data_IF_560158026842
#
_entry.id   IF_560158026842
#
_cell.length_a   1.000
_cell.length_b   1.000
_cell.length_c   1.000
_cell.angle_alpha   90.00
_cell.angle_beta   90.00
_cell.angle_gamma   90.00
#
_symmetry.space_group_name_H-M   'P 1'
#
loop_
_entity.id
_entity.type
_entity.pdbx_description
1 polymer ?
#
# COMPACT_ATOMS: atom_id res chain seq x y z
N UNK A 1 37.80 46.90 15.56
CA UNK A 1 37.07 47.21 13.51
C UNK A 1 37.74 46.16 13.20
N UNK A 2 36.82 45.03 13.65
CA UNK A 2 36.87 43.62 12.25
C UNK A 2 35.40 42.97 12.15
N UNK A 3 34.92 43.12 10.95
CA UNK A 3 33.93 43.18 10.42
C UNK A 3 34.18 42.53 8.46
N UNK A 4 32.89 41.67 8.39
CA UNK A 4 33.41 40.20 8.21
C UNK A 4 33.52 39.37 6.80
N UNK A 5 34.39 38.16 6.99
CA UNK A 5 34.10 38.11 5.75
C UNK A 5 33.48 36.69 5.64
N UNK A 6 31.95 36.59 6.23
CA UNK A 6 31.47 35.08 6.92
C UNK A 6 30.33 35.39 5.44
N UNK A 7 30.04 35.96 4.72
CA UNK A 7 29.04 36.38 4.11
C UNK A 7 28.86 35.94 2.58
N UNK A 8 30.22 35.89 2.18
CA UNK A 8 30.61 35.76 0.78
C UNK A 8 30.71 34.23 0.28
N UNK A 9 30.83 32.81 1.43
CA UNK A 9 31.43 31.72 0.78
C UNK A 9 30.10 31.12 0.89
N UNK A 10 28.69 31.51 1.18
CA UNK A 10 27.42 31.01 0.82
C UNK A 10 26.81 31.21 -0.92
N UNK A 11 27.44 31.15 -1.29
CA UNK A 11 26.25 31.64 -3.17
C UNK A 11 27.34 30.85 -3.87
N UNK A 12 28.53 30.17 -4.06
CA UNK A 12 29.53 29.81 -4.78
C UNK A 12 29.18 27.89 -4.46
N UNK A 13 28.64 27.51 -3.80
CA UNK A 13 28.46 26.21 -3.18
C UNK A 13 27.23 25.73 -3.99
N UNK A 14 26.78 26.08 -4.08
CA UNK A 14 24.95 25.81 -4.98
C UNK A 14 25.02 25.34 -6.23
N UNK A 15 26.06 25.03 -6.57
CA UNK A 15 26.40 24.65 -8.29
C UNK A 15 27.29 23.79 -8.70
N UNK A 16 27.59 23.56 -7.82
CA UNK A 16 28.99 22.53 -8.42
C UNK A 16 28.92 20.61 -7.31
N UNK A 17 28.11 21.03 -5.85
CA UNK A 17 28.34 19.96 -5.18
C UNK A 17 27.25 18.75 -4.82
N UNK A 18 26.13 19.00 -5.93
CA UNK A 18 25.40 17.98 -5.47
C UNK A 18 25.06 17.01 -6.58
N UNK A 19 25.43 15.96 -6.64
CA UNK A 19 25.71 14.51 -7.51
C UNK A 19 24.27 14.23 -7.23
N UNK A 20 23.26 13.75 -7.99
CA UNK A 20 22.19 13.18 -7.04
C UNK A 20 21.42 13.68 -5.74
N UNK A 21 20.44 14.55 -5.69
CA UNK A 21 19.61 13.97 -4.31
C UNK A 21 18.88 12.45 -4.13
N UNK A 22 18.81 11.77 -3.67
CA UNK A 22 17.67 10.70 -3.40
C UNK A 22 16.33 11.26 -3.36
N UNK A 23 15.41 10.74 -4.19
CA UNK A 23 14.40 10.97 -4.45
C UNK A 23 13.52 10.08 -3.40
N UNK A 24 12.38 10.75 -2.69
CA UNK A 24 11.34 9.94 -2.04
C UNK A 24 10.94 9.23 -3.33
N UNK A 25 11.28 8.02 -3.56
CA UNK A 25 10.19 7.09 -4.21
C UNK A 25 9.68 6.41 -3.71
N UNK A 26 8.26 5.75 -4.21
CA UNK A 26 7.05 4.91 -3.70
C UNK A 26 7.30 3.51 -3.97
N UNK A 27 7.25 2.95 -3.22
CA UNK A 27 6.44 1.38 -3.41
C UNK A 27 5.23 1.11 -3.26
N UNK A 28 4.45 0.79 -4.01
CA UNK A 28 2.61 -0.05 -4.07
C UNK A 28 2.40 -0.68 -2.67
N UNK A 29 2.05 -0.49 -1.32
CA UNK A 29 1.44 -1.31 -0.60
C UNK A 29 0.47 -2.17 -0.94
N UNK A 30 0.54 -2.92 -1.57
CA UNK A 30 -0.86 -4.07 -2.28
C UNK A 30 -1.65 -4.24 -0.60
N UNK A 31 -1.62 -4.16 0.07
CA UNK A 31 -2.14 -5.05 1.68
C UNK A 31 -2.55 -3.78 2.17
N UNK A 32 -4.19 -4.28 1.66
CA UNK A 32 -4.93 -3.29 2.81
C UNK A 32 -6.02 -3.94 3.33
N UNK A 33 -5.80 -4.95 3.47
CA UNK A 33 -6.61 -5.82 4.51
C UNK A 33 -6.25 -7.06 4.70
N UNK A 34 -6.29 -7.69 6.00
CA UNK A 34 -5.65 -9.33 6.43
C UNK A 34 -6.20 -10.14 5.51
N UNK A 35 -7.50 -10.38 5.11
CA UNK A 35 -8.07 -11.31 4.43
C UNK A 35 -7.44 -11.22 3.05
N UNK A 36 -7.06 -10.21 2.33
CA UNK A 36 -6.53 -9.91 0.85
C UNK A 36 -5.05 -10.01 0.89
N UNK A 37 -4.50 -9.55 2.03
CA UNK A 37 -3.14 -9.75 2.18
C UNK A 37 -2.93 -11.77 2.58
N UNK A 38 -3.56 -12.26 3.39
CA UNK A 38 -3.56 -13.86 3.24
C UNK A 38 -3.74 -14.55 2.05
N UNK A 39 -4.61 -13.91 1.05
CA UNK A 39 -4.40 -14.68 -0.43
C UNK A 39 -3.41 -13.67 -1.76
N UNK A 40 -2.27 -13.11 -0.90
CA UNK A 40 -1.05 -12.30 -1.46
C UNK A 40 -2.12 -11.19 -2.68
N UNK A 41 -2.81 -10.70 -2.19
CA UNK A 41 -3.86 -9.74 -2.42
C UNK A 41 -4.79 -10.15 -3.81
N UNK A 42 -4.94 -11.01 -3.86
CA UNK A 42 -5.74 -12.06 -5.19
C UNK A 42 -7.37 -11.58 -4.49
N UNK A 43 -8.27 -10.37 -4.51
CA UNK A 43 -9.70 -10.31 -3.81
C UNK A 43 -10.43 -9.27 -5.20
N UNK A 44 -9.84 -8.81 -6.07
CA UNK A 44 -10.71 -7.86 -6.72
C UNK A 44 -11.98 -8.60 -7.60
N UNK A 45 -12.01 -9.86 -7.55
CA UNK A 45 -13.01 -10.50 -8.19
C UNK A 45 -14.30 -11.05 -6.80
N UNK A 46 -13.47 -11.47 -5.94
CA UNK A 46 -14.19 -11.97 -4.71
C UNK A 46 -14.88 -10.66 -4.05
N UNK A 47 -13.88 -9.17 -3.34
CA UNK A 47 -14.00 -8.02 -3.37
C UNK A 47 -15.43 -8.02 -2.12
N UNK A 48 -15.46 -8.95 -0.53
CA UNK A 48 -16.85 -9.36 -0.19
C UNK A 48 -16.70 -9.00 1.47
N UNK A 49 -15.76 -8.44 2.06
CA UNK A 49 -15.61 -7.41 2.83
C UNK A 49 -15.04 -5.82 2.63
N UNK A 50 -15.62 -5.43 3.57
CA UNK A 50 -14.93 -3.83 3.47
C UNK A 50 -14.10 -3.32 2.52
N UNK A 51 -12.95 -4.35 2.89
CA UNK A 51 -11.81 -3.59 2.52
C UNK A 51 -12.09 -3.29 0.46
N UNK A 52 -13.01 -3.99 0.04
CA UNK A 52 -13.64 -4.08 -1.22
C UNK A 52 -13.54 -2.68 -1.65
N UNK A 53 -13.76 -1.81 -0.90
CA UNK A 53 -13.29 0.12 -0.93
C UNK A 53 -12.27 -0.14 -1.29
N UNK A 54 -11.25 -0.91 -1.37
CA UNK A 54 -10.20 -0.76 -1.64
C UNK A 54 -9.49 -1.40 -3.06
N UNK A 55 -9.95 -3.20 -2.84
CA UNK A 55 -9.83 -3.76 -4.14
C UNK A 55 -10.70 -3.66 -5.62
N UNK A 56 -11.76 -3.19 -4.60
CA UNK A 56 -12.92 -3.43 -5.98
C UNK A 56 -14.07 -2.70 -5.49
N UNK A 57 -14.39 -1.58 -5.75
CA UNK A 57 -15.47 -0.75 -4.53
C UNK A 57 -17.02 -1.32 -5.80
N UNK A 58 -17.03 -2.19 -6.71
CA UNK A 58 -18.10 -2.52 -7.12
C UNK A 58 -19.16 -3.92 -6.24
N UNK A 59 -17.70 -4.08 -5.52
CA UNK A 59 -18.22 -5.35 -4.31
C UNK A 59 -18.69 -4.67 -2.99
N UNK A 60 -18.60 -3.78 -2.64
CA UNK A 60 -19.79 -3.14 -1.60
C UNK A 60 -20.87 -3.40 -1.83
N UNK A 61 -21.64 -3.29 -3.37
CA UNK A 61 -23.02 -3.85 -3.41
C UNK A 61 -23.38 -5.71 -2.68
N UNK A 62 -22.31 -6.22 -2.28
CA UNK A 62 -22.37 -7.59 -1.65
C UNK A 62 -22.74 -7.13 -0.38
N UNK A 63 -22.21 -6.63 0.09
CA UNK A 63 -22.02 -6.01 1.61
C UNK A 63 -23.05 -5.41 2.01
N UNK A 64 -23.93 -6.26 3.12
CA UNK A 64 -25.24 -5.80 3.96
C UNK A 64 -25.35 -5.25 4.99
N UNK A 65 -26.03 -4.52 5.00
CA UNK A 65 -26.39 -3.34 6.83
C UNK A 65 -25.14 -2.10 6.53
N UNK A 66 -24.54 -1.76 7.95
CA UNK A 66 -23.47 -1.03 8.08
C UNK A 66 -22.11 -2.28 8.28
N UNK A 67 -21.16 -1.81 8.11
CA UNK A 67 -19.80 -2.70 8.15
C UNK A 67 -18.88 -1.73 8.93
N UNK A 68 -17.97 -2.21 9.57
CA UNK A 68 -16.85 -1.53 10.03
C UNK A 68 -15.63 -2.39 10.23
N UNK A 69 -14.17 -1.73 9.43
CA UNK A 69 -13.09 -2.69 9.33
C UNK A 69 -12.31 -1.99 9.70
N UNK A 70 -11.13 -2.08 10.92
CA UNK A 70 -9.72 -1.58 10.82
C UNK A 70 -9.00 -2.49 10.91
N UNK A 71 -7.77 -2.46 10.89
CA UNK A 71 -6.62 -3.22 10.47
C UNK A 71 -5.45 -2.27 10.56
N UNK A 72 -4.04 -3.08 10.44
CA UNK A 72 -2.59 -3.06 10.34
C UNK A 72 -1.46 -3.92 9.86
N UNK A 73 -0.88 -3.58 9.00
CA UNK A 73 0.16 -3.89 8.91
C UNK A 73 1.59 -4.38 9.59
N UNK A 74 1.80 -5.07 9.84
CA UNK A 74 3.67 -5.12 10.65
C UNK A 74 4.61 -5.49 10.01
N UNK A 75 4.98 -4.49 9.04
CA UNK A 75 6.21 -4.63 8.17
C UNK A 75 7.50 -4.73 8.75
N UNK A 76 8.31 -5.34 8.80
CA UNK A 76 10.18 -5.97 8.87
C UNK A 76 10.57 -6.51 8.21
N UNK A 77 11.95 -6.47 8.16
CA UNK A 77 12.75 -7.48 7.41
C UNK A 77 13.94 -6.41 6.85
N UNK A 78 15.49 -6.63 5.96
CA UNK A 78 16.41 -6.06 5.58
C UNK A 78 16.77 -6.19 4.29
N UNK A 79 17.90 -5.59 3.80
CA UNK A 79 18.15 -5.04 2.65
C UNK A 79 19.71 -5.51 2.71
N UNK A 80 20.23 -6.65 2.32
CA UNK A 80 21.47 -6.63 1.84
C UNK A 80 22.86 -6.12 0.91
N UNK A 81 23.27 -5.49 0.89
CA UNK A 81 24.57 -4.98 0.11
C UNK A 81 25.65 -5.15 0.01
N UNK A 82 26.19 -5.57 -1.24
CA UNK A 82 27.57 -5.60 -1.42
C UNK A 82 28.16 -5.12 -2.52
N UNK A 83 28.99 -4.60 -2.56
CA UNK A 83 29.98 -3.31 -3.33
C UNK A 83 30.28 -4.89 -4.23
N UNK A 84 30.97 -4.19 -5.95
CA UNK A 84 32.16 -5.02 -6.56
C UNK A 84 33.21 -5.03 -5.57
N UNK A 85 34.06 -4.09 -4.84
CA UNK A 85 35.20 -3.90 -4.17
C UNK A 85 34.99 -5.15 -2.79
N UNK A 86 33.65 -5.51 -2.55
CA UNK A 86 33.43 -6.31 -1.13
C UNK A 86 32.97 -5.27 0.21
N UNK A 87 32.73 -4.31 -0.04
CA UNK A 87 32.24 -3.53 0.85
C UNK A 87 30.75 -3.60 1.06
N UNK A 88 30.64 -3.87 2.40
CA UNK A 88 28.61 -4.80 2.48
C UNK A 88 28.34 -3.51 3.46
N UNK A 89 27.19 -3.34 3.31
CA UNK A 89 25.87 -2.74 4.09
C UNK A 89 24.26 -3.50 4.86
N UNK A 90 24.25 -3.30 5.86
CA UNK A 90 22.75 -3.50 5.89
C UNK A 90 21.80 -2.26 6.24
N UNK A 91 20.91 -2.56 5.20
CA UNK A 91 19.45 -1.35 5.00
C UNK A 91 18.26 -1.82 6.43
N UNK A 92 18.06 -1.55 7.14
CA UNK A 92 16.76 -2.02 7.90
C UNK A 92 15.57 -1.05 7.34
N UNK A 93 14.50 -1.43 7.72
CA UNK A 93 13.38 -0.47 7.27
C UNK A 93 13.10 0.06 8.83
N UNK A 94 13.45 1.00 9.25
CA UNK A 94 13.43 1.69 10.32
C UNK A 94 13.99 0.83 11.33
N UNK A 95 14.74 0.26 11.73
CA UNK A 95 15.06 -1.15 12.50
C UNK A 95 14.25 -2.39 12.16
N UNK A 96 14.01 -3.19 12.28
CA UNK A 96 13.09 -4.59 12.65
C UNK A 96 11.75 -4.60 11.98
N UNK A 97 11.07 -3.17 12.28
CA UNK A 97 9.52 -3.05 11.98
C UNK A 97 9.26 -1.49 11.71
N UNK A 98 8.96 -1.34 10.61
CA UNK A 98 8.22 0.22 10.34
C UNK A 98 7.21 0.64 11.08
N UNK A 99 7.48 1.59 11.66
CA UNK A 99 6.39 2.37 12.34
C UNK A 99 6.40 3.80 11.66
N UNK A 100 5.34 4.41 11.77
CA UNK A 100 4.09 3.77 12.21
C UNK A 100 3.59 2.75 11.39
N UNK A 101 2.84 1.27 11.60
CA UNK A 101 2.25 0.42 10.93
C UNK A 101 1.62 0.96 9.39
N UNK A 102 1.59 0.54 8.18
CA UNK A 102 0.55 1.07 7.39
C UNK A 102 -0.83 0.56 8.14
N UNK A 103 -1.90 1.21 8.49
CA UNK A 103 -3.01 0.64 8.38
C UNK A 103 -4.14 1.07 7.65
N UNK A 104 -5.33 0.33 8.18
CA UNK A 104 -6.48 0.64 7.21
C UNK A 104 -7.67 0.60 7.98
N UNK A 105 -8.75 1.58 7.34
CA UNK A 105 -9.92 1.56 7.91
C UNK A 105 -11.30 1.77 7.02
N UNK A 106 -12.24 1.14 7.13
CA UNK A 106 -13.30 1.49 6.27
C UNK A 106 -14.55 1.14 6.68
N UNK A 107 -15.21 1.97 6.50
CA UNK A 107 -16.82 2.23 6.98
C UNK A 107 -17.75 1.54 5.22
N UNK A 108 -18.56 1.03 5.04
CA UNK A 108 -19.26 0.77 3.84
C UNK A 108 -21.11 0.19 4.97
N UNK A 109 -21.75 0.87 3.88
CA UNK A 109 -23.06 0.85 4.39
C UNK A 109 -24.15 0.48 3.14
N UNK A 110 -25.00 -0.44 2.86
CA UNK A 110 -26.19 -0.75 2.15
C UNK A 110 -27.06 0.19 2.49
N UNK A 111 -27.56 1.52 1.28
CA UNK A 111 -28.50 1.94 1.98
C UNK A 111 -29.61 1.58 2.05
N UNK A 112 -30.23 0.43 1.56
CA UNK A 112 -32.10 -0.09 1.29
C UNK A 112 -31.81 -0.97 2.73
N UNK A 113 -30.68 -1.26 3.66
CA UNK A 113 -30.54 -2.36 4.47
C UNK A 113 -30.57 -1.09 6.28
N UNK A 114 -30.32 0.26 5.42
CA UNK A 114 -30.56 1.31 6.81
C UNK A 114 -31.76 1.65 6.15
N UNK A 115 -32.83 1.17 5.64
CA UNK A 115 -34.12 1.99 5.62
C UNK A 115 -34.36 3.34 4.33
N UNK A 116 -33.49 3.79 3.55
CA UNK A 116 -33.52 4.32 2.40
C UNK A 116 -33.73 3.37 1.16
N UNK A 117 -34.95 3.03 0.74
CA UNK A 117 -35.65 1.83 0.23
C UNK A 117 -35.61 2.30 -1.31
N UNK A 118 -35.84 4.17 -1.66
CA UNK A 118 -35.65 4.49 -2.90
C UNK A 118 -34.06 4.54 -3.60
N UNK A 119 -33.27 4.20 -2.34
CA UNK A 119 -31.93 4.38 -3.19
C UNK A 119 -31.15 2.59 -3.48
N UNK A 120 -32.56 1.30 -3.68
CA UNK A 120 -32.41 0.18 -3.66
C UNK A 120 -30.96 -0.10 -4.95
N UNK A 121 -30.37 -1.02 -4.15
CA UNK A 121 -28.73 -1.03 -5.28
C UNK A 121 -27.97 -0.12 -4.99
N UNK A 122 -27.95 0.95 -4.06
CA UNK A 122 -26.84 1.69 -4.05
C UNK A 122 -26.30 1.21 -2.58
N UNK A 123 -25.10 1.28 -2.61
CA UNK A 123 -23.87 1.14 -1.47
C UNK A 123 -22.90 2.53 -1.34
N UNK A 124 -22.87 2.95 -0.07
CA UNK A 124 -21.79 3.89 -0.02
C UNK A 124 -20.65 3.49 1.34
N UNK A 125 -19.74 4.26 0.82
CA UNK A 125 -18.70 3.81 2.16
C UNK A 125 -17.47 4.93 1.98
N UNK A 126 -16.41 4.70 2.88
CA UNK A 126 -15.49 5.63 3.19
C UNK A 126 -14.37 4.69 3.46
N UNK A 127 -13.15 5.06 2.92
CA UNK A 127 -11.74 3.91 3.56
C UNK A 127 -10.85 5.47 3.61
N UNK A 128 -9.86 4.64 5.07
CA UNK A 128 -8.86 5.05 5.16
C UNK A 128 -7.55 4.58 5.30
N UNK A 129 -6.59 4.48 3.95
CA UNK A 129 -5.37 3.32 3.33
C UNK A 129 -3.99 3.92 2.97
N UNK A 130 -3.22 3.32 2.88
CA UNK A 130 -1.76 3.43 2.86
C UNK A 130 -1.24 2.83 1.62
N UNK A 131 -1.76 3.17 0.65
CA UNK A 131 -0.99 2.28 -0.99
C UNK A 131 -0.16 2.28 -1.58
N UNK A 132 0.60 3.52 -1.07
CA UNK A 132 2.18 3.84 -1.16
C UNK A 132 2.49 4.36 -0.35
N UNK A 133 4.01 4.13 -0.44
CA UNK A 133 4.55 4.46 1.02
C UNK A 133 5.99 3.51 1.09
N UNK A 134 7.02 4.60 1.50
CA UNK A 134 8.59 3.77 1.64
C UNK A 134 8.78 3.81 3.35
N UNK A 135 9.82 3.52 3.50
CA UNK A 135 10.59 3.77 4.77
C UNK A 135 12.02 2.70 4.79
N UNK A 136 12.76 3.23 4.67
CA UNK A 136 14.52 2.83 4.21
C UNK A 136 14.88 3.82 5.07
N UNK A 137 16.41 2.94 6.04
CA UNK A 137 17.48 3.39 7.04
C UNK A 137 18.64 2.76 6.27
N UNK A 138 19.42 3.56 5.95
CA UNK A 138 20.99 2.83 6.02
C UNK A 138 22.07 3.89 6.98
N UNK A 139 23.07 2.60 7.21
CA UNK A 139 24.33 3.26 8.35
C UNK A 139 24.74 5.02 7.56
N UNK A 140 24.36 5.97 8.54
CA UNK A 140 24.80 7.13 8.06
C UNK A 140 26.56 7.42 8.01
N UNK A 141 27.09 6.43 8.19
CA UNK A 141 28.85 6.27 7.62
C UNK A 141 28.89 4.55 6.86
N UNK A 142 28.02 4.40 6.21
CA UNK A 142 27.95 3.37 5.40
C UNK A 142 28.37 4.12 3.74
N UNK A 143 28.53 3.18 3.07
CA UNK A 143 28.63 3.15 0.67
C UNK A 143 27.58 4.27 1.00
N UNK A 144 25.98 4.51 1.18
CA UNK A 144 25.29 5.02 0.85
C UNK A 144 25.18 6.42 1.38
N UNK A 145 26.00 6.83 2.58
CA UNK A 145 25.91 8.08 3.05
C UNK A 145 25.82 9.89 1.62
N UNK A 146 26.56 9.41 0.52
CA UNK A 146 25.96 10.38 -0.21
C UNK A 146 24.72 10.10 -1.03
N UNK A 147 24.26 8.95 -1.19
CA UNK A 147 22.90 8.59 -2.16
C UNK A 147 21.81 8.92 -1.23
N UNK A 148 21.71 7.87 -0.35
CA UNK A 148 20.27 8.16 0.62
C UNK A 148 20.91 7.27 2.29
N UNK A 149 20.68 8.02 3.25
CA UNK A 149 20.88 7.12 4.64
C UNK A 149 19.32 6.92 5.00
N UNK A 150 18.42 7.84 4.74
CA UNK A 150 17.47 8.03 5.01
C UNK A 150 15.93 8.13 3.81
N UNK A 151 14.62 7.41 3.82
CA UNK A 151 13.77 7.74 2.65
C UNK A 151 12.61 7.50 3.98
N UNK A 152 11.13 8.32 3.55
CA UNK A 152 10.43 7.63 4.08
C UNK A 152 9.03 8.81 3.27
N UNK A 153 7.89 7.94 3.30
CA UNK A 153 6.94 8.77 2.03
C UNK A 153 5.30 8.00 2.87
N UNK A 154 5.23 8.57 3.95
CA UNK A 154 3.65 8.35 4.82
C UNK A 154 2.56 8.84 4.01
N UNK A 155 2.15 8.07 2.61
CA UNK A 155 1.02 8.76 2.23
C UNK A 155 -0.40 8.25 2.56
N UNK A 156 -1.13 8.62 3.09
CA UNK A 156 -2.35 8.62 3.43
C UNK A 156 -3.58 8.67 2.01
N UNK A 157 -4.73 7.97 1.90
CA UNK A 157 -5.35 7.89 0.99
C UNK A 157 -6.96 7.98 1.75
N UNK A 158 -7.34 8.51 1.60
CA UNK A 158 -8.53 8.74 1.99
C UNK A 158 -9.88 8.56 0.60
N UNK A 159 -10.84 8.10 1.11
CA UNK A 159 -11.55 7.10 -0.27
C UNK A 159 -13.31 7.24 -0.19
N UNK A 160 -13.14 8.31 0.10
CA UNK A 160 -15.14 8.48 -0.93
C UNK A 160 -15.82 7.75 -1.50
N UNK A 161 -16.69 6.66 -1.63
CA UNK A 161 -16.85 5.96 -2.62
C UNK A 161 -18.48 5.36 -2.58
N UNK A 162 -18.96 5.28 -3.75
CA UNK A 162 -20.02 4.66 -3.96
C UNK A 162 -20.21 3.49 -5.27
N UNK A 163 -21.33 2.15 -4.67
CA UNK A 163 -21.48 1.39 -5.66
C UNK A 163 -22.77 1.27 -5.91
N UNK A 164 -23.08 0.86 -7.17
CA UNK A 164 -24.36 0.56 -7.57
C UNK A 164 -25.20 -0.45 -8.34
N UNK A 165 -26.01 -1.48 -7.59
CA UNK A 165 -25.95 -2.67 -8.84
C UNK A 165 -26.69 -2.44 -9.36
N UNK A 166 -26.79 -2.58 -10.67
CA UNK A 166 -26.84 -2.39 -11.80
C UNK A 166 -27.93 -3.36 -12.26
N UNK A 167 -27.53 -4.67 -12.48
CA UNK A 167 -28.59 -6.01 -12.10
C UNK A 167 -28.30 -6.79 -11.15
N UNK A 168 -28.93 -7.81 -11.18
CA UNK A 168 -28.37 -9.23 -10.19
C UNK A 168 -26.83 -9.49 -10.48
N UNK A 169 -26.55 -9.44 -11.83
CA UNK A 169 -25.09 -9.83 -12.07
C UNK A 169 -24.33 -9.19 -12.38
N UNK A 170 -24.72 -7.40 -12.53
CA UNK A 170 -23.56 -6.69 -12.69
C UNK A 170 -23.50 -5.28 -11.49
N UNK A 171 -22.32 -5.06 -10.86
CA UNK A 171 -22.32 -4.12 -9.95
C UNK A 171 -21.68 -3.23 -10.30
N UNK A 172 -21.59 -1.62 -10.38
CA UNK A 172 -20.56 -0.77 -10.50
C UNK A 172 -20.08 0.10 -9.36
N UNK A 173 -18.46 0.43 -9.10
CA UNK A 173 -18.21 1.18 -8.54
C UNK A 173 -17.48 2.40 -9.00
N UNK A 174 -17.88 3.82 -8.22
CA UNK A 174 -17.12 4.81 -8.44
C UNK A 174 -16.58 5.28 -6.82
N UNK A 175 -15.48 6.24 -7.33
CA UNK A 175 -14.69 6.85 -5.86
C UNK A 175 -13.85 7.51 -6.43
N UNK A 176 -13.28 9.12 -5.26
CA UNK A 176 -11.89 9.50 -5.24
C UNK A 176 -11.11 9.04 -4.48
N UNK A 177 -10.08 8.80 -4.81
CA UNK A 177 -8.43 8.85 -4.10
C UNK A 177 -8.15 10.17 -3.77
N UNK A 178 -7.84 10.40 -2.36
CA UNK A 178 -7.50 11.90 -2.46
C UNK A 178 -6.33 11.32 -1.49
N UNK A 179 -5.02 11.81 -1.99
CA UNK A 179 -4.03 11.56 -1.04
C UNK A 179 -3.19 12.67 -0.32
N UNK A 180 -2.58 12.03 0.52
CA UNK A 180 -2.45 13.24 1.80
C UNK A 180 -1.82 12.99 2.59
N UNK A 181 -0.49 13.88 3.43
CA UNK A 181 -0.01 13.57 4.41
C UNK A 181 -1.01 14.40 5.82
N UNK A 182 -0.75 14.32 6.92
CA UNK A 182 -0.86 14.73 7.89
C UNK A 182 -0.42 14.55 9.40
N UNK A 183 -0.17 15.83 10.13
CA UNK A 183 0.68 15.59 11.24
C UNK A 183 0.97 14.48 12.28
N UNK A 184 0.19 13.60 12.45
CA UNK A 184 0.06 12.14 12.85
C UNK A 184 1.17 11.18 11.81
N UNK A 185 1.42 11.49 10.81
CA UNK A 185 2.06 10.46 9.96
C UNK A 185 3.26 11.04 9.47
N UNK A 186 3.55 12.30 9.56
CA UNK A 186 4.64 13.04 8.97
C UNK A 186 4.52 13.66 7.64
N UNK A 187 5.80 14.01 6.56
CA UNK A 187 5.85 14.65 5.65
C UNK A 187 6.91 13.28 4.84
N UNK A 188 6.71 13.73 3.46
CA UNK A 188 7.70 12.79 2.66
C UNK A 188 9.24 13.87 3.33
N UNK A 189 10.49 13.00 2.99
CA UNK A 189 11.36 12.95 4.03
C UNK A 189 12.73 12.25 3.57
N UNK A 190 13.77 12.12 2.97
CA UNK A 190 15.11 12.13 2.19
C UNK A 190 16.40 12.66 3.21
N UNK A 191 17.05 11.73 3.73
CA UNK A 191 18.33 12.35 3.91
C UNK A 191 19.89 12.01 3.34
N UNK A 192 20.72 12.38 3.24
CA UNK A 192 21.64 12.16 3.02
C UNK A 192 23.20 12.99 3.42
N UNK A 193 24.20 12.51 3.19
CA UNK A 193 25.90 13.65 3.56
C UNK A 193 26.11 14.27 2.65
N UNK A 194 25.86 15.21 2.15
CA UNK A 194 26.11 16.24 0.93
C UNK A 194 27.76 16.41 0.94
N UNK A 195 28.31 16.94 2.01
CA UNK A 195 29.67 17.01 1.90
C UNK A 195 30.13 15.85 3.64
N UNK A 196 30.58 14.80 3.11
CA UNK A 196 30.88 13.67 3.79
C UNK A 196 32.00 14.39 5.03
N UNK A 197 32.99 14.94 3.92
CA UNK A 197 34.44 15.51 4.59
C UNK A 197 33.96 16.43 5.62
N UNK A 198 32.87 17.47 6.35
CA UNK A 198 32.84 18.60 6.50
C UNK A 198 31.58 17.99 7.58
N UNK A 199 30.98 16.48 7.34
CA UNK A 199 29.92 16.01 8.57
C UNK A 199 28.74 16.89 7.81
N UNK A 200 28.20 17.44 6.73
CA UNK A 200 26.96 17.99 6.12
C UNK A 200 26.20 17.48 5.85
N UNK A 201 25.33 17.04 6.81
CA UNK A 201 23.83 16.22 6.10
C UNK A 201 22.27 17.01 5.34
N UNK A 202 22.24 16.82 4.81
CA UNK A 202 21.20 17.49 3.96
C UNK A 202 19.93 16.78 4.18
N UNK A 203 18.52 17.19 4.15
CA UNK A 203 17.33 16.71 4.32
C UNK A 203 16.20 17.56 3.99
N UNK A 204 15.72 17.00 3.07
CA UNK A 204 14.64 17.33 1.89
C UNK A 204 13.52 16.91 2.45
N UNK A 205 12.49 17.85 2.82
CA UNK A 205 10.93 17.33 3.83
C UNK A 205 9.89 18.24 2.69
N UNK A 206 8.77 17.70 1.96
CA UNK A 206 8.10 18.01 1.25
C UNK A 206 6.51 17.20 1.72
N UNK A 207 5.30 18.14 1.55
CA UNK A 207 3.71 17.62 1.46
C UNK A 207 2.99 18.18 0.22
N UNK A 208 1.98 17.18 -0.13
CA UNK A 208 1.09 17.86 -0.81
C UNK A 208 -0.41 17.21 -0.27
N UNK A 209 -1.13 17.79 -1.00
CA UNK A 209 -3.10 17.05 -1.42
C UNK A 209 -2.87 16.91 -2.68
N UNK A 210 -3.36 15.53 -3.18
CA UNK A 210 -3.89 15.82 -4.87
C UNK A 210 -4.75 14.50 -4.71
N UNK A 211 -5.85 14.71 -5.81
CA UNK A 211 -6.97 13.36 -5.70
C UNK A 211 -6.94 13.15 -7.49
N UNK A 212 -7.48 11.97 -7.51
CA UNK A 212 -7.56 10.66 -8.12
C UNK A 212 -9.09 10.52 -8.63
N UNK A 213 -9.51 9.17 -9.02
CA UNK A 213 -10.66 8.75 -9.13
C UNK A 213 -10.82 7.39 -9.18
N UNK A 214 -10.87 6.35 -8.85
CA UNK A 214 -11.49 4.72 -9.14
C UNK A 214 -13.16 4.64 -9.98
N UNK A 215 -12.74 3.46 -10.50
CA UNK A 215 -13.66 3.05 -11.32
C UNK A 215 -14.24 1.78 -11.59
N UNK A 216 -15.02 0.51 -11.27
CA UNK A 216 -14.68 -0.64 -11.40
C UNK A 216 -16.37 -1.27 -11.72
N UNK A 217 -16.12 -2.02 -11.98
CA UNK A 217 -16.64 -3.61 -12.16
C UNK A 217 -16.76 -4.92 -11.58
N UNK A 218 -18.10 -5.28 -11.22
CA UNK A 218 -18.21 -6.75 -10.72
C UNK A 218 -19.23 -8.02 -11.42
N UNK A 219 -19.00 -8.33 -12.03
CA UNK A 219 -19.88 -9.27 -13.36
C UNK A 219 -19.96 -10.96 -12.54
N UNK A 220 -20.67 -10.88 -12.24
CA UNK A 220 -21.18 -12.41 -11.84
C UNK A 220 -21.66 -13.18 -12.80
N UNK A 221 -20.73 -14.35 -13.41
CA UNK A 221 -20.55 -14.78 -14.77
C UNK A 221 -21.94 -16.20 -14.51
N UNK A 222 -21.44 -16.77 -13.38
CA UNK A 222 -22.37 -18.12 -13.17
C UNK A 222 -22.52 -18.31 -11.92
N UNK A 223 -24.02 -18.72 -11.77
CA UNK A 223 -24.68 -18.54 -10.24
C UNK A 223 -25.19 -20.31 -10.23
N UNK A 224 -25.16 -20.52 -8.92
CA UNK A 224 -25.30 -22.18 -8.58
C UNK A 224 -27.07 -22.13 -8.59
N UNK A 225 -27.72 -23.42 -8.05
CA UNK A 225 -29.55 -23.32 -8.15
C UNK A 225 -30.13 -22.23 -6.79
N UNK A 226 -29.26 -21.83 -5.84
CA UNK A 226 -29.41 -21.29 -4.43
C UNK A 226 -28.69 -19.72 -5.22
N UNK A 227 -29.17 -19.56 -6.09
CA UNK A 227 -28.11 -17.67 -6.52
C UNK A 227 -26.88 -17.77 -6.54
N UNK A 228 -26.21 -18.52 -5.31
CA UNK A 228 -24.51 -18.11 -4.98
C UNK A 228 -24.13 -18.13 -6.16
N UNK A 229 -23.14 -16.87 -6.46
CA UNK A 229 -22.07 -16.90 -6.89
C UNK A 229 -20.87 -17.95 -7.49
N UNK A 230 -21.21 -18.89 -8.60
CA UNK A 230 -19.50 -19.58 -9.10
C UNK A 230 -18.90 -19.04 -9.53
N UNK A 231 -18.96 -18.01 -10.61
CA UNK A 231 -17.49 -17.46 -10.98
C UNK A 231 -17.96 -15.69 -11.36
N UNK A 232 -16.97 -15.03 -10.95
CA UNK A 232 -16.60 -13.30 -10.82
C UNK A 232 -16.14 -13.07 -12.02
N UNK A 233 -16.05 -11.83 -12.62
CA UNK A 233 -15.19 -11.24 -12.78
C UNK A 233 -15.07 -9.67 -12.24
N UNK A 234 -13.60 -9.11 -12.25
CA UNK A 234 -13.86 -8.17 -11.57
C UNK A 234 -12.76 -7.37 -12.35
N UNK A 235 -12.95 -6.02 -13.08
CA UNK A 235 -12.34 -5.01 -13.28
C UNK A 235 -12.26 -3.93 -12.65
N UNK A 236 -10.91 -2.74 -12.36
CA UNK A 236 -10.53 -1.78 -11.45
C UNK A 236 -9.65 -1.23 -12.11
N UNK A 237 -9.56 0.32 -12.36
CA UNK A 237 -9.09 1.60 -12.99
C UNK A 237 -9.47 2.30 -11.68
N UNK A 238 -7.78 2.75 -11.35
CA UNK A 238 -7.54 3.96 -10.33
C UNK A 238 -6.46 4.57 -11.40
N UNK A 239 -6.57 6.30 -11.17
CA UNK A 239 -6.53 7.16 -12.19
C UNK A 239 -5.15 7.52 -11.30
N UNK A 240 -4.19 7.89 -12.54
CA UNK A 240 -2.73 8.71 -11.90
C UNK A 240 -3.28 9.79 -11.32
N UNK A 241 -2.40 10.12 -10.18
CA UNK A 241 -2.65 11.63 -9.48
C UNK A 241 -1.16 12.17 -9.15
N UNK A 242 -1.26 13.58 -9.36
CA UNK A 242 0.34 14.28 -9.44
C UNK A 242 -0.02 15.25 -7.78
N UNK A 243 1.13 14.78 -7.02
CA UNK A 243 1.11 15.78 -6.25
C UNK A 243 2.52 16.99 -6.24
N UNK A 244 2.33 18.15 -6.00
CA UNK A 244 2.68 18.99 -6.27
C UNK A 244 4.01 19.42 -4.89
N UNK A 245 4.80 18.61 -4.15
CA UNK A 245 5.26 18.64 -3.03
C UNK A 245 5.93 19.89 -2.63
N UNK A 246 5.27 20.49 -1.81
CA UNK A 246 6.17 22.07 -1.55
C UNK A 246 6.73 21.52 0.82
N UNK A 247 7.84 22.10 0.49
CA UNK A 247 8.68 22.05 2.09
C UNK A 247 9.80 22.81 1.56
N UNK A 248 10.73 22.17 2.07
CA UNK A 248 11.94 22.70 2.49
C UNK A 248 13.37 21.58 2.23
N UNK A 249 14.75 22.25 1.90
CA UNK A 249 15.55 21.66 2.48
C UNK A 249 16.52 22.26 3.48
N UNK A 250 17.18 21.47 4.05
CA UNK A 250 17.71 21.79 5.32
C UNK A 250 19.53 21.16 5.14
N UNK A 251 20.71 21.85 6.22
CA UNK A 251 21.78 21.31 6.13
C UNK A 251 21.87 21.57 7.55
N UNK A 252 22.08 19.97 8.37
CA UNK A 252 22.79 20.16 9.72
C UNK A 252 21.34 20.80 10.50
N UNK A 253 19.66 20.39 10.01
CA UNK A 253 18.70 20.78 10.64
C UNK A 253 18.48 22.26 10.34
N UNK A 254 19.59 23.16 9.65
CA UNK A 254 19.22 24.16 9.71
C UNK A 254 18.76 24.69 7.66
N UNK A 255 17.66 25.67 7.86
CA UNK A 255 16.59 25.40 6.24
C UNK A 255 17.63 26.71 5.81
N UNK A 256 18.09 26.16 4.38
CA UNK A 256 18.79 26.21 3.67
C UNK A 256 18.26 27.09 2.29
N UNK A 257 16.93 26.52 1.67
CA UNK A 257 16.18 27.38 0.83
C UNK A 257 14.22 26.29 1.24
N UNK A 258 13.65 26.64 0.33
CA UNK A 258 12.37 26.38 0.17
C UNK A 258 12.80 25.48 -0.70
N UNK A 259 12.35 24.44 -0.68
CA UNK A 259 12.30 23.07 -1.87
C UNK A 259 10.77 22.48 -2.56
N UNK A 260 10.60 22.41 -3.89
CA UNK A 260 9.49 21.85 -5.12
C UNK A 260 9.53 20.73 -5.49
N UNK A 261 8.95 19.62 -4.80
CA UNK A 261 9.11 18.40 -6.19
C UNK A 261 7.74 18.05 -6.67
N UNK A 262 7.46 17.63 -7.77
CA UNK A 262 6.32 16.72 -8.35
C UNK A 262 6.37 15.09 -8.33
N UNK A 263 5.49 14.35 -7.47
CA UNK A 263 5.52 13.08 -7.56
C UNK A 263 4.14 12.35 -8.09
N UNK A 264 4.45 11.41 -9.42
CA UNK A 264 3.38 11.29 -10.03
C UNK A 264 3.04 9.73 -9.55
N UNK A 265 1.69 9.58 -9.27
CA UNK A 265 1.31 8.22 -8.35
C UNK A 265 0.97 7.65 -10.01
N UNK A 266 1.30 6.45 -10.08
CA UNK A 266 0.69 5.96 -11.46
C UNK A 266 -0.58 5.29 -11.74
N UNK A 267 -1.37 5.17 -12.97
CA UNK A 267 -3.01 4.23 -12.83
C UNK A 267 -2.13 3.61 -12.71
N UNK A 268 -3.51 2.59 -12.44
CA UNK A 268 -3.58 0.84 -12.07
C UNK A 268 -4.79 0.87 -12.74
N UNK A 269 -4.35 -1.09 -13.39
CA UNK A 269 -5.52 -1.35 -14.40
C UNK A 269 -5.47 -2.64 -13.61
N UNK A 270 -6.76 -3.05 -12.93
CA UNK A 270 -6.41 -4.74 -11.85
C UNK A 270 -7.72 -5.43 -13.13
N UNK A 271 -7.42 -6.14 -13.79
CA UNK A 271 -8.31 -7.64 -14.14
C UNK A 271 -8.41 -8.91 -13.01
N UNK A 272 -9.95 -9.41 -13.17
CA UNK A 272 -9.83 -10.61 -12.26
C UNK A 272 -10.90 -11.83 -12.66
N UNK A 273 -10.14 -12.65 -11.93
CA UNK A 273 -11.34 -13.51 -12.30
C UNK A 273 -10.75 -14.62 -10.66
N UNK A 274 -12.31 -14.69 -10.55
CA UNK A 274 -12.65 -15.92 -9.08
C UNK A 274 -13.94 -16.94 -9.61
N UNK A 275 -13.47 -18.15 -9.20
CA UNK A 275 -14.17 -19.26 -9.04
C UNK A 275 -14.48 -19.73 -7.88
N UNK A 276 -15.91 -20.84 -7.70
CA UNK A 276 -15.89 -21.24 -6.60
C UNK A 276 -16.23 -23.18 -7.15
N UNK A 277 -15.31 -23.38 -6.76
CA UNK A 277 -15.46 -25.08 -6.78
C UNK A 277 -15.99 -25.46 -5.99
N UNK A 278 -15.99 -25.58 -4.86
CA UNK A 278 -17.37 -25.88 -3.67
C UNK A 278 -18.05 -24.92 -3.66
N UNK A 279 -19.76 -24.46 -3.28
CA UNK A 279 -20.40 -23.55 -2.09
C UNK A 279 -21.54 -24.06 -2.52
N UNK A 280 -21.43 -24.80 -0.84
CA UNK A 280 -22.24 -25.02 -0.45
C UNK A 280 -22.76 -24.34 0.77
N UNK A 281 -23.60 -24.62 1.63
CA UNK A 281 -24.01 -24.34 2.89
C UNK A 281 -23.32 -24.27 4.00
N UNK A 282 -22.46 -25.34 3.96
CA UNK A 282 -21.71 -25.33 5.01
C UNK A 282 -20.36 -25.12 4.74
N UNK A 283 -19.89 -25.31 3.53
CA UNK A 283 -18.21 -24.53 2.90
C UNK A 283 -18.59 -24.20 1.60
N UNK A 284 -17.42 -23.37 1.78
CA UNK A 284 -16.79 -22.78 0.63
C UNK A 284 -15.73 -22.92 0.03
N UNK A 285 -14.71 -23.24 -1.22
CA UNK A 285 -13.68 -23.42 -1.77
C UNK A 285 -13.71 -22.01 -2.80
N UNK A 286 -12.91 -20.98 -2.58
CA UNK A 286 -12.15 -19.88 -3.67
C UNK A 286 -11.63 -20.51 -4.33
N UNK A 287 -10.81 -20.07 -5.72
CA UNK A 287 -9.85 -20.15 -6.34
C UNK A 287 -10.01 -18.59 -7.11
N UNK A 288 -8.91 -17.13 -7.14
CA UNK A 288 -9.00 -16.26 -7.54
C UNK A 288 -7.32 -16.04 -8.53
N UNK A 289 -7.58 -14.89 -9.51
CA UNK A 289 -6.26 -14.53 -10.34
C UNK A 289 -6.72 -13.27 -10.58
N UNK A 290 -5.56 -12.78 -10.24
CA UNK A 290 -5.53 -11.36 -10.52
C UNK A 290 -4.58 -10.84 -11.27
N UNK A 291 -4.75 -9.74 -12.41
CA UNK A 291 -3.49 -9.22 -13.04
C UNK A 291 -3.39 -7.83 -12.65
N UNK A 292 -2.46 -7.06 -12.50
CA UNK A 292 -2.34 -5.64 -12.48
C UNK A 292 -1.36 -5.19 -13.47
N UNK A 293 -2.28 -3.87 -14.19
CA UNK A 293 -1.35 -3.54 -14.71
C UNK A 293 -1.07 -1.98 -13.64
N UNK A 294 0.38 -1.59 -13.65
CA UNK A 294 1.23 -0.16 -13.12
C UNK A 294 1.82 0.33 -14.28
N UNK A 295 0.68 1.73 -14.76
CA UNK A 295 1.73 2.80 -15.09
C UNK A 295 2.43 4.00 -14.73
N UNK A 296 3.77 2.65 -14.52
CA UNK A 296 4.99 3.21 -14.06
C UNK A 296 6.02 4.25 -14.70
N UNK A 297 5.44 4.34 -15.96
CA UNK A 297 6.56 4.96 -16.70
C UNK A 297 5.69 6.73 -16.96
N UNK A 298 4.37 6.89 -16.23
CA UNK A 298 4.91 8.33 -16.28
C UNK A 298 5.58 8.96 -15.02
N UNK A 299 6.20 7.89 -14.22
CA UNK A 299 7.26 8.33 -13.32
C UNK A 299 8.62 9.03 -14.20
N UNK A 300 8.94 9.49 -14.87
CA UNK A 300 9.60 10.48 -15.55
C UNK A 300 11.15 10.81 -14.79
N UNK A 301 10.68 11.76 -13.95
CA UNK A 301 11.56 12.27 -13.02
C UNK A 301 11.10 12.67 -11.23
N UNK A 302 11.83 12.98 -10.65
CA UNK A 302 11.40 14.01 -9.64
C UNK A 302 12.48 14.98 -9.15
N UNK A 303 12.70 15.95 -10.49
CA UNK A 303 13.13 16.78 -10.08
C UNK A 303 13.16 17.88 -9.05
N UNK A 304 13.81 18.42 -8.07
CA UNK A 304 13.70 19.18 -7.17
C UNK A 304 14.19 20.58 -7.38
N UNK A 305 13.18 21.48 -7.23
CA UNK A 305 13.67 23.22 -7.27
C UNK A 305 13.53 23.79 -6.40
N UNK A 306 14.95 24.70 -6.11
CA UNK A 306 14.95 25.27 -5.08
C UNK A 306 14.33 26.99 -5.18
N UNK A 307 14.47 26.90 -3.92
CA UNK A 307 13.64 28.76 -3.89
C UNK A 307 14.11 29.40 -4.59
N UNK A 308 15.76 29.41 -5.42
CA UNK A 308 16.26 30.39 -6.01
C UNK A 308 16.28 29.61 -7.42
N UNK A 309 15.21 29.06 -7.88
CA UNK A 309 14.81 28.55 -9.37
C UNK A 309 15.89 27.48 -9.55
N UNK A 310 16.76 27.06 -8.92
CA UNK A 310 18.20 26.27 -9.77
C UNK A 310 17.03 24.62 -9.50
N UNK A 311 17.12 24.16 -10.39
CA UNK A 311 17.02 22.65 -10.56
C UNK A 311 17.68 21.49 -10.01
N UNK A 312 17.62 20.64 -9.31
CA UNK A 312 18.27 19.63 -9.24
C UNK A 312 17.18 18.50 -9.83
N UNK A 313 17.87 17.87 -11.21
CA UNK A 313 17.75 16.85 -12.29
C UNK A 313 17.34 15.46 -11.36
N UNK A 314 16.27 14.98 -10.96
CA UNK A 314 16.68 13.58 -10.84
C UNK A 314 15.57 12.67 -11.90
N UNK A 315 16.28 12.26 -13.20
CA UNK A 315 15.94 11.76 -14.20
C UNK A 315 15.34 10.35 -13.32
N UNK A 316 14.37 9.29 -13.41
CA UNK A 316 13.82 7.98 -13.01
C UNK A 316 14.05 6.97 -14.29
N UNK A 317 12.86 7.61 -15.01
CA UNK A 317 12.85 6.93 -16.65
C UNK A 317 12.32 5.32 -16.29
N UNK A 318 11.42 5.16 -15.33
CA UNK A 318 10.92 4.11 -15.05
C UNK A 318 9.77 3.59 -16.39
N UNK A 319 9.34 1.94 -16.07
CA UNK A 319 9.19 1.43 -16.59
C UNK A 319 7.55 0.91 -16.29
N UNK A 320 6.64 0.69 -17.00
CA UNK A 320 5.36 0.25 -16.66
C UNK A 320 5.85 -1.59 -16.47
N UNK A 321 4.67 -2.29 -15.50
CA UNK A 321 4.79 -3.19 -14.51
C UNK A 321 3.66 -4.11 -14.55
N UNK A 322 3.68 -5.46 -14.84
CA UNK A 322 2.55 -6.41 -14.22
C UNK A 322 2.80 -6.96 -12.81
N UNK A 323 1.99 -7.62 -12.30
CA UNK A 323 1.90 -8.49 -11.19
C UNK A 323 1.15 -8.93 -11.25
N UNK A 324 1.31 -10.11 -11.29
CA UNK A 324 0.41 -11.36 -10.81
C UNK A 324 0.07 -12.30 -9.80
N UNK A 325 -1.35 -12.44 -9.44
CA UNK A 325 -1.80 -12.68 -8.09
C UNK A 325 -2.69 -14.04 -8.06
N UNK A 326 -2.30 -15.09 -7.20
CA UNK A 326 -3.10 -16.31 -6.98
C UNK A 326 -3.63 -16.58 -5.78
N UNK A 327 -4.69 -16.60 -5.64
CA UNK A 327 -5.41 -16.58 -3.92
C UNK A 327 -6.32 -17.70 -3.98
N UNK A 328 -6.26 -18.62 -2.89
CA UNK A 328 -7.30 -19.47 -2.71
C UNK A 328 -7.71 -19.22 -0.93
N UNK A 329 -9.21 -19.22 -1.15
CA UNK A 329 -10.22 -19.20 0.47
C UNK A 329 -10.99 -20.74 0.38
N UNK A 330 -10.43 -21.37 1.84
CA UNK A 330 -11.75 -22.40 2.12
C UNK A 330 -12.09 -22.16 3.53
N UNK A 331 -13.17 -22.10 3.06
CA UNK A 331 -14.35 -21.80 4.37
C UNK A 331 -15.14 -22.63 4.73
N UNK A 332 -15.34 -22.75 6.55
CA UNK A 332 -15.99 -23.45 6.47
C UNK A 332 -17.42 -22.62 7.36
N UNK A 333 -18.86 -22.93 7.00
CA UNK A 333 -19.98 -22.16 7.03
C UNK A 333 -20.87 -22.33 8.39
N UNK A 334 -20.35 -23.38 8.74
CA UNK A 334 -20.86 -24.26 9.69
C UNK A 334 -19.85 -25.20 10.17
N UNK A 335 -19.67 -25.58 11.56
CA UNK A 335 -18.59 -26.37 12.55
C UNK A 335 -19.52 -26.88 13.39
N UNK A 336 -19.34 -28.03 13.91
CA UNK A 336 -20.28 -28.85 15.04
C UNK A 336 -19.53 -28.44 16.17
N UNK A 337 -18.18 -28.13 16.24
CA UNK A 337 -17.41 -27.74 17.58
C UNK A 337 -17.43 -26.41 17.70
N UNK A 338 -17.66 -25.58 16.81
CA UNK A 338 -17.84 -24.10 17.06
C UNK A 338 -19.06 -23.26 16.21
N UNK A 339 -20.28 -23.69 16.81
CA UNK A 339 -21.43 -23.47 16.58
C UNK A 339 -21.61 -21.79 16.07
N UNK A 340 -22.36 -21.04 15.76
CA UNK A 340 -22.22 -19.67 14.80
C UNK A 340 -20.96 -19.17 15.00
N UNK A 341 -20.07 -20.13 14.34
CA UNK A 341 -18.66 -19.17 13.87
C UNK A 341 -18.42 -19.97 12.41
N UNK A 342 -17.66 -18.63 11.67
CA UNK A 342 -17.21 -19.52 10.55
C UNK A 342 -15.39 -19.34 10.38
N UNK A 343 -15.10 -20.37 10.03
CA UNK A 343 -13.50 -20.42 9.86
C UNK A 343 -13.11 -20.03 8.38
N UNK A 344 -12.17 -19.56 7.99
CA UNK A 344 -11.49 -19.71 7.02
C UNK A 344 -9.83 -19.34 6.82
N UNK A 345 -9.43 -20.41 5.54
CA UNK A 345 -8.10 -20.71 5.78
C UNK A 345 -7.92 -20.30 4.30
N UNK A 346 -6.29 -19.50 4.01
CA UNK A 346 -6.46 -18.81 2.72
C UNK A 346 -4.99 -18.99 2.79
N UNK A 347 -4.83 -19.13 0.98
CA UNK A 347 -3.13 -19.22 0.71
C UNK A 347 -2.97 -18.49 -0.57
N UNK A 348 -1.90 -17.73 -0.60
CA UNK A 348 -1.77 -17.30 -1.98
C UNK A 348 -0.36 -16.80 -2.52
N UNK A 349 0.01 -16.28 -3.73
CA UNK A 349 1.03 -16.08 -4.18
C UNK A 349 0.76 -15.06 -5.32
N UNK A 350 2.04 -14.33 -5.04
CA UNK A 350 2.05 -12.76 -6.02
C UNK A 350 3.55 -12.74 -6.76
N UNK A 351 3.35 -12.91 -7.87
CA UNK A 351 4.47 -12.07 -8.81
C UNK A 351 4.43 -11.09 -9.07
N UNK A 352 5.63 -10.04 -9.06
CA UNK A 352 5.68 -8.54 -9.03
C UNK A 352 6.68 -8.12 -9.84
N UNK A 353 7.02 -7.76 -10.94
CA UNK A 353 7.79 -6.75 -11.69
C UNK A 353 8.33 -5.72 -10.96
N UNK A 354 9.81 -5.47 -11.41
CA UNK A 354 10.48 -3.94 -10.67
C UNK A 354 10.01 -2.84 -11.82
N UNK A 355 9.84 -1.86 -11.47
CA UNK A 355 9.72 -0.63 -12.44
C UNK A 355 10.92 -0.27 -12.82
N UNK A 356 12.33 -0.16 -11.68
CA UNK A 356 13.56 0.80 -11.79
C UNK A 356 14.61 0.14 -12.51
N UNK A 357 14.99 0.95 -13.81
CA UNK A 357 16.19 0.71 -14.34
C UNK A 357 17.35 0.60 -13.28
N UNK A 358 18.44 -0.53 -13.60
CA UNK A 358 19.36 0.24 -12.86
C UNK A 358 20.59 1.25 -12.94
N UNK A 359 20.50 2.20 -14.00
CA UNK A 359 20.96 3.47 -13.72
C UNK A 359 20.73 4.54 -13.10
N UNK A 360 19.35 4.10 -12.94
CA UNK A 360 18.33 5.26 -11.82
C UNK A 360 17.87 4.64 -10.24
N UNK A 361 18.25 3.11 -10.23
CA UNK A 361 18.52 2.73 -9.24
C UNK A 361 18.71 3.86 -7.90
N UNK A 362 17.89 3.49 -6.74
CA UNK A 362 17.61 4.05 -5.61
C UNK A 362 17.78 3.52 -4.54
N UNK A 363 19.17 3.06 -3.43
CA UNK A 363 18.98 2.59 -2.71
C UNK A 363 18.24 2.81 -1.08
N UNK A 364 17.24 4.17 -1.51
CA UNK A 364 16.29 4.35 -0.61
C UNK A 364 15.11 3.65 -0.54
N UNK A 365 14.81 2.74 -1.89
CA UNK A 365 13.75 1.71 -2.17
C UNK A 365 14.25 0.74 -2.92
N UNK A 366 15.37 -0.21 -2.23
CA UNK A 366 15.45 -1.02 -2.94
C UNK A 366 14.70 -1.85 -3.72
N UNK A 367 14.45 -2.12 -4.98
CA UNK A 367 13.33 -2.65 -5.45
C UNK A 367 14.09 -3.45 -6.55
N UNK A 368 13.09 -4.78 -6.24
CA UNK A 368 14.01 -6.05 -8.02
C UNK A 368 12.27 -7.03 -8.11
N UNK A 369 12.47 -8.13 -8.69
CA UNK A 369 11.37 -8.12 -8.87
C UNK A 369 10.84 -9.12 -7.91
N UNK A 370 10.12 -9.45 -7.56
CA UNK A 370 9.40 -9.83 -6.39
C UNK A 370 8.75 -11.00 -6.73
N UNK A 371 8.68 -11.67 -5.70
CA UNK A 371 7.81 -13.19 -5.50
C UNK A 371 7.23 -12.76 -3.35
N UNK A 372 5.76 -12.87 -3.23
CA UNK A 372 4.70 -12.69 -2.14
C UNK A 372 4.67 -14.30 -2.08
N UNK A 373 4.70 -14.71 -0.95
CA UNK A 373 4.12 -15.90 -0.59
C UNK A 373 3.15 -15.39 1.01
N UNK A 374 1.61 -15.98 -0.06
CA UNK A 374 0.91 -15.85 1.64
C UNK A 374 0.00 -16.44 2.50
N UNK A 375 0.01 -16.28 3.50
CA UNK A 375 -1.47 -17.12 4.51
C UNK A 375 -2.43 -16.71 5.55
N UNK A 376 -2.99 -17.06 5.95
CA UNK A 376 -3.65 -16.38 6.83
C UNK A 376 -5.30 -17.47 7.45
N UNK A 377 -5.65 -16.88 8.38
CA UNK A 377 -6.79 -17.39 8.90
C UNK A 377 -7.86 -16.03 9.36
N UNK A 378 -9.26 -16.36 8.34
CA UNK A 378 -10.26 -15.82 9.69
C UNK A 378 -11.35 -16.59 10.24
N UNK A 379 -11.86 -15.56 11.38
CA UNK A 379 -12.92 -16.17 12.35
C UNK A 379 -13.56 -14.95 12.01
N UNK A 380 -14.94 -15.56 11.91
CA UNK A 380 -16.47 -15.08 11.73
C UNK A 380 -17.52 -15.70 12.97
N UNK A 381 -17.51 -14.60 14.36
CA UNK A 381 -18.38 -14.86 14.95
C UNK A 381 -19.64 -14.27 15.38
N UNK A 382 -21.03 -14.95 14.54
CA UNK A 382 -22.21 -14.77 14.67
C UNK A 382 -22.48 -14.11 15.81
N UNK A 383 -23.71 -13.51 16.21
CA UNK A 383 -24.60 -12.70 16.90
C UNK A 383 -24.51 -13.57 18.17
N UNK A 384 -25.04 -14.55 17.78
CA UNK A 384 -25.34 -15.91 18.65
C UNK A 384 -24.49 -16.85 19.35
N UNK A 385 -23.10 -16.74 18.86
CA UNK A 385 -21.93 -16.81 18.86
C UNK A 385 -21.24 -16.62 20.64
N UNK A 386 -19.96 -17.43 21.26
CA UNK A 386 -19.46 -16.83 21.99
C UNK A 386 -18.02 -16.40 22.00
N UNK A 387 -17.04 -16.15 22.58
CA UNK A 387 -15.80 -16.23 22.79
C UNK A 387 -15.48 -16.70 23.66
N UNK A 388 -15.26 -17.90 24.09
CA UNK A 388 -14.44 -19.01 24.63
C UNK A 388 -16.00 -18.97 25.94
N UNK A 389 -17.30 -18.86 25.48
CA UNK A 389 -18.45 -19.65 26.06
C UNK A 389 -18.04 -17.90 27.55
N UNK A 390 -17.42 -16.84 27.37
CA UNK A 390 -17.35 -16.08 28.61
C UNK A 390 -18.34 -14.86 27.97
N UNK A 391 -18.86 -14.89 26.74
CA UNK A 391 -19.21 -13.43 26.35
C UNK A 391 -19.62 -13.43 24.61
N UNK A 392 -20.93 -13.20 24.78
CA UNK A 392 -21.51 -13.29 23.02
C UNK A 392 -20.64 -12.65 22.40
N UNK A 393 -20.99 -12.62 21.10
CA UNK A 393 -20.51 -11.21 19.97
C UNK A 393 -21.48 -10.45 20.16
N UNK A 394 -22.86 -10.67 19.74
CA UNK A 394 -23.70 -9.87 19.39
C UNK A 394 -23.80 -8.54 21.01
N UNK A 395 -23.19 -9.46 22.14
CA UNK A 395 -23.21 -8.13 23.44
C UNK A 395 -21.89 -7.28 23.38
N UNK A 396 -20.82 -7.29 22.41
CA UNK A 396 -19.66 -6.39 22.08
C UNK A 396 -20.23 -5.21 20.91
N UNK A 397 -21.32 -4.62 21.88
CA UNK A 397 -21.32 -3.18 20.53
C UNK A 397 -21.60 -1.74 21.59
N UNK A 398 -21.78 -1.17 21.14
CA UNK A 398 -21.49 0.33 21.74
C UNK A 398 -23.00 0.96 22.18
N UNK A 399 -23.48 1.01 23.09
CA UNK A 399 -24.67 1.53 23.22
C UNK A 399 -25.84 0.65 22.64
N UNK A 400 -26.60 1.17 21.33
CA UNK A 400 -27.59 0.17 21.50
C UNK A 400 -27.33 -0.23 19.89
N UNK A 401 -26.30 0.13 19.09
CA UNK A 401 -25.47 -0.77 18.25
C UNK A 401 -24.77 -2.03 18.28
N UNK A 402 -26.01 -2.85 18.33
CA UNK A 402 -25.42 -4.74 19.06
C UNK A 402 -25.19 -5.47 17.50
N UNK A 403 -23.59 -5.43 17.25
CA UNK A 403 -23.16 -6.07 15.61
C UNK A 403 -24.15 -7.72 15.45
N UNK A 404 -24.19 -7.83 14.11
CA UNK A 404 -24.69 -9.12 13.95
C UNK A 404 -23.60 -10.47 13.48
N UNK A 405 -21.90 -9.40 13.75
CA UNK A 405 -21.10 -10.79 13.36
C UNK A 405 -19.90 -9.75 13.97
N UNK A 406 -18.89 -10.45 14.63
CA UNK A 406 -17.26 -9.75 14.35
C UNK A 406 -16.76 -10.66 13.79
N UNK A 407 -15.69 -10.33 13.01
CA UNK A 407 -14.88 -10.88 12.79
C UNK A 407 -12.99 -10.61 13.00
N UNK A 408 -12.23 -12.15 12.97
CA UNK A 408 -10.82 -11.31 12.70
C UNK A 408 -10.21 -11.93 11.70
N UNK A 409 -9.24 -11.47 10.99
CA UNK A 409 -8.42 -11.72 10.26
C UNK A 409 -7.28 -11.71 10.21
N UNK A 410 -6.11 -13.02 10.31
CA UNK A 410 -5.01 -12.90 10.05
C UNK A 410 -4.03 -13.27 8.95
N UNK A 411 -3.37 -12.56 8.93
CA UNK A 411 -2.04 -12.52 7.74
C UNK A 411 -0.65 -12.76 8.10
N UNK A 412 0.15 -13.63 7.01
CA UNK A 412 1.51 -13.28 7.38
C UNK A 412 1.94 -13.54 5.66
N UNK A 413 2.89 -12.74 5.03
CA UNK A 413 3.46 -12.55 3.81
C UNK A 413 5.32 -12.75 4.23
N UNK A 414 5.65 -13.81 2.99
CA UNK A 414 6.86 -13.62 3.02
C UNK A 414 6.99 -12.61 1.67
N UNK A 415 7.74 -11.60 1.51
CA UNK A 415 8.09 -10.76 0.61
C UNK A 415 9.70 -11.12 0.22
N UNK A 416 9.68 -11.88 -0.93
CA UNK A 416 11.01 -12.99 -1.48
C UNK A 416 11.41 -11.68 -2.64
N UNK A 417 12.34 -11.16 -2.53
CA UNK A 417 12.66 -10.22 -3.73
C UNK A 417 14.24 -10.92 -4.60
N UNK A 418 14.07 -11.43 -5.52
CA UNK A 418 14.69 -11.78 -6.44
C UNK A 418 16.65 -10.77 -6.54
N UNK A 419 17.42 -11.53 -5.81
CA UNK A 419 19.02 -10.86 -5.81
C UNK A 419 18.88 -9.97 -7.16
N UNK A 420 19.50 -8.55 -7.05
CA UNK A 420 19.94 -7.58 -8.08
C UNK A 420 21.23 -7.13 -8.50
N UNK A 421 21.71 -7.51 -9.02
CA UNK A 421 22.61 -6.48 -9.44
C UNK A 421 23.09 -5.46 -10.02
N UNK A 422 22.97 -4.39 -9.35
CA UNK A 422 22.89 -2.76 -9.84
C UNK A 422 24.89 -2.30 -10.60
N UNK A 423 24.71 -2.64 -11.92
CA UNK A 423 25.72 -1.89 -12.69
C UNK A 423 25.47 -0.47 -13.30
N UNK A 424 26.58 0.30 -13.67
CA UNK A 424 26.19 1.79 -14.75
C UNK A 424 25.35 2.62 -14.06
N UNK A 425 25.14 2.66 -12.80
CA UNK A 425 24.00 3.55 -12.08
C UNK A 425 24.64 5.00 -12.17
N UNK A 426 24.26 5.67 -11.86
CA UNK A 426 24.36 7.11 -12.27
C UNK A 426 25.10 7.80 -11.08
N UNK A 427 25.21 7.19 -9.91
CA UNK A 427 26.01 7.17 -8.64
C UNK A 427 26.59 6.00 -8.80
N UNK A 428 28.13 5.77 -8.59
CA UNK A 428 28.79 4.29 -8.97
C UNK A 428 28.49 3.71 -7.06
N UNK A 429 28.10 4.49 -6.81
CA UNK A 429 28.57 3.97 -4.45
C UNK A 429 27.65 3.31 -4.86
N UNK A 430 26.63 3.01 -5.74
CA UNK A 430 25.10 2.42 -5.92
C UNK A 430 25.03 0.79 -6.31
N UNK A 431 26.29 0.68 -7.17
CA UNK A 431 26.71 -0.33 -8.09
C UNK A 431 26.91 -1.77 -7.05
N UNK A 432 26.52 -2.73 -6.86
CA UNK A 432 26.75 -4.06 -6.03
C UNK A 432 25.78 -4.65 -6.51
N UNK A 433 25.84 -5.63 -5.48
CA UNK A 433 24.44 -6.86 -5.53
C UNK A 433 23.40 -6.47 -4.06
N UNK A 434 22.04 -6.50 -4.59
CA UNK A 434 21.61 -6.21 -3.27
C UNK A 434 20.83 -7.62 -2.90
N UNK A 435 20.08 -7.91 -1.74
CA UNK A 435 19.77 -8.94 -1.26
C UNK A 435 18.39 -8.33 -0.46
N UNK A 436 17.26 -8.54 -0.53
CA UNK A 436 16.10 -7.99 0.06
C UNK A 436 15.00 -8.87 0.16
N UNK A 437 14.67 -9.17 1.90
CA UNK A 437 13.56 -10.08 2.34
C UNK A 437 12.69 -9.23 3.24
N UNK A 438 11.08 -9.07 3.08
CA UNK A 438 10.38 -8.77 4.13
C UNK A 438 9.50 -9.43 4.71
N UNK A 439 9.43 -9.70 5.70
CA UNK A 439 7.74 -10.00 6.47
C UNK A 439 6.86 -9.44 6.82
N UNK A 440 6.01 -9.92 6.17
CA UNK A 440 4.43 -8.67 6.70
C UNK A 440 3.66 -9.32 7.47
N UNK A 441 3.00 -9.09 9.00
CA UNK A 441 2.12 -9.64 9.37
C UNK A 441 0.61 -8.48 9.77
N UNK A 442 -0.45 -9.09 9.35
CA UNK A 442 -1.74 -8.54 9.41
C UNK A 442 -2.81 -8.91 10.06
N UNK A 443 -3.57 -7.75 10.65
CA UNK A 443 -4.67 -8.11 11.48
C UNK A 443 -5.85 -6.91 10.85
N UNK A 444 -6.58 -7.90 10.77
CA UNK A 444 -7.75 -6.59 10.63
C UNK A 444 -9.41 -6.91 11.39
N UNK A 445 -9.96 -6.63 11.82
CA UNK A 445 -11.34 -6.47 13.18
C UNK A 445 -11.94 -6.32 11.68
N UNK A 446 -13.19 -6.97 11.64
CA UNK A 446 -14.49 -6.43 11.28
C UNK A 446 -15.65 -6.51 12.11
N UNK A 447 -16.54 -5.32 12.01
CA UNK A 447 -17.91 -5.31 12.79
C UNK A 447 -19.31 -5.49 11.62
N UNK A 448 -20.53 -6.31 11.78
CA UNK A 448 -21.51 -6.79 10.55
C UNK A 448 -22.63 -6.05 11.59
N UNK A 449 -23.28 -5.34 11.09
CA UNK A 449 -24.69 -4.46 12.23
C UNK A 449 -25.99 -4.62 11.59
#
# INVERSE_FOLDING_TARGET
MWVPWVCMIGIGLCSACFPGMASAQMPRIQGQGAAASAMSNAFAAQANDPSALHYNPAGMTQLKGLQFMAGALIVGGSTDFTSPTGVTANGDRNGTVAWPPPGHTYITANLKDLGLTALGGLSAGIGLTVPFGSLTRWPNDGPFRTATTFSTLPLLDIKPTLAYKVTENLSLGLGADIYTFTGLVGEGHVEKQSIPAAGVTTELFGKDTAAGFNASLLYTALRNVDGKPLANIGVVYRSQATLHLSGALLANGGKVSDARATLVLPQVITGAIAIWPVRTSEREWKLEMDVDYVGWKSVRNLDVTLGTGATIAQPQNWRNTYAVMLGTEYKWLALESLPNWEVALRGGYTNQQTQMPDLTFDPGIPSSDLHVVGGGLGLLCKEQGSFLGLMRCGDLGVGSLKPKAIGVDLSFQAALYEDRTVVGNRNPTVNGIYRTTLHTGGVSIRMIY
#
